data_IF_787586233454
#
_entry.id   IF_787586233454
#
_cell.length_a   1.000
_cell.length_b   1.000
_cell.length_c   1.000
_cell.angle_alpha   90.00
_cell.angle_beta   90.00
_cell.angle_gamma   90.00
#
_symmetry.space_group_name_H-M   'P 1'
#
loop_
_entity.id
_entity.type
_entity.pdbx_description
1 polymer ?
#
# COMPACT_ATOMS: atom_id res chain seq x y z
N UNK A 1 25.91 -23.70 34.68
CA UNK A 1 26.87 -22.87 33.52
C UNK A 1 26.42 -21.79 33.01
N UNK A 2 27.09 -20.32 32.52
CA UNK A 2 26.55 -19.56 32.05
C UNK A 2 26.96 -19.15 30.29
N UNK A 3 26.54 -18.69 29.65
CA UNK A 3 27.06 -18.58 28.27
C UNK A 3 28.25 -17.78 28.42
N UNK A 4 29.53 -17.90 27.48
CA UNK A 4 30.40 -16.92 27.16
C UNK A 4 29.87 -16.21 26.10
N UNK A 5 29.03 -16.54 25.15
CA UNK A 5 28.62 -15.45 24.30
C UNK A 5 26.86 -16.06 23.80
N UNK A 6 26.30 -14.60 23.89
CA UNK A 6 24.81 -14.85 23.42
C UNK A 6 24.97 -14.46 21.71
N UNK A 7 24.31 -14.94 20.87
CA UNK A 7 24.05 -13.97 19.69
C UNK A 7 22.59 -14.40 19.16
N UNK A 8 22.04 -13.05 19.38
CA UNK A 8 20.52 -12.86 18.62
C UNK A 8 20.74 -12.34 17.24
N UNK A 9 20.22 -13.19 16.32
CA UNK A 9 19.97 -13.21 15.35
C UNK A 9 18.35 -13.01 14.31
N UNK A 10 18.07 -11.74 14.30
CA UNK A 10 16.44 -11.94 13.55
C UNK A 10 15.36 -12.19 14.30
N UNK A 11 15.72 -11.62 15.82
CA UNK A 11 14.53 -12.15 16.67
C UNK A 11 13.48 -11.07 16.51
N UNK A 12 13.20 -10.47 16.57
CA UNK A 12 12.46 -9.15 15.82
C UNK A 12 11.81 -9.56 14.27
N UNK A 13 10.49 -9.49 14.16
CA UNK A 13 9.69 -9.40 13.16
C UNK A 13 8.49 -9.11 13.43
N UNK A 14 7.54 -8.53 11.99
CA UNK A 14 6.51 -8.09 11.14
C UNK A 14 5.26 -8.46 13.15
N UNK A 15 4.98 -9.76 13.07
CA UNK A 15 4.17 -9.99 14.58
C UNK A 15 4.48 -9.14 15.91
N UNK A 16 5.97 -9.14 16.08
CA UNK A 16 6.48 -8.97 17.52
C UNK A 16 6.32 -7.71 17.08
N UNK A 17 6.72 -6.62 16.38
CA UNK A 17 6.84 -4.84 16.41
C UNK A 17 5.78 -4.58 16.27
N UNK A 18 4.53 -4.78 16.17
CA UNK A 18 3.82 -4.07 15.06
C UNK A 18 2.90 -3.70 16.25
N UNK A 19 2.44 -3.89 17.78
CA UNK A 19 2.15 -3.32 18.78
C UNK A 19 2.71 -3.05 19.55
N UNK A 20 2.75 -1.98 20.21
CA UNK A 20 3.13 -1.30 21.33
C UNK A 20 3.68 -2.61 22.74
N UNK A 21 2.59 -2.96 22.94
CA UNK A 21 2.24 -4.02 23.52
C UNK A 21 3.34 -5.28 23.63
N UNK A 22 3.32 -6.21 21.86
CA UNK A 22 4.34 -7.14 21.68
C UNK A 22 5.88 -6.47 21.65
N UNK A 23 5.85 -5.06 21.56
CA UNK A 23 7.48 -4.43 21.52
C UNK A 23 8.07 -4.55 22.97
N UNK A 24 7.07 -3.83 24.09
CA UNK A 24 7.59 -4.18 25.25
C UNK A 24 7.12 -5.67 26.14
N UNK A 25 6.69 -6.33 25.64
CA UNK A 25 6.82 -7.23 25.90
C UNK A 25 8.87 -8.09 25.45
N UNK A 26 8.79 -8.20 24.58
CA UNK A 26 9.99 -8.66 23.85
C UNK A 26 11.26 -7.62 24.20
N UNK A 27 10.93 -6.45 24.69
CA UNK A 27 12.27 -5.50 25.36
C UNK A 27 12.41 -6.16 26.83
N UNK A 28 10.75 -6.65 27.85
CA UNK A 28 11.18 -7.16 29.02
C UNK A 28 11.91 -8.32 28.81
N UNK A 29 11.51 -9.16 28.01
CA UNK A 29 12.37 -10.36 27.58
C UNK A 29 13.39 -10.07 27.89
N UNK A 30 13.88 -9.33 26.71
CA UNK A 30 15.44 -9.15 26.61
C UNK A 30 16.04 -8.38 27.74
N UNK A 31 15.54 -7.84 28.53
CA UNK A 31 16.79 -6.75 29.72
C UNK A 31 16.66 -8.09 30.98
N UNK A 32 15.22 -8.46 30.87
CA UNK A 32 15.05 -9.52 32.39
C UNK A 32 15.50 -10.96 32.10
N UNK A 33 15.53 -11.82 30.78
CA UNK A 33 15.80 -12.90 30.80
C UNK A 33 17.54 -13.01 30.00
N UNK A 34 17.66 -12.44 28.81
CA UNK A 34 18.55 -12.18 27.94
C UNK A 34 19.91 -11.86 28.43
N UNK A 35 19.19 -10.48 28.83
CA UNK A 35 20.70 -9.53 29.45
C UNK A 35 21.21 -10.22 30.65
N UNK A 36 20.53 -11.02 31.30
CA UNK A 36 20.82 -11.54 32.47
C UNK A 36 21.24 -13.04 32.96
N UNK A 37 21.18 -13.64 31.56
CA UNK A 37 21.25 -15.34 30.91
C UNK A 37 23.28 -15.59 30.88
N UNK A 38 23.70 -14.38 31.08
CA UNK A 38 25.23 -14.20 31.03
C UNK A 38 26.05 -14.27 32.51
N UNK A 39 27.36 -14.17 32.18
CA UNK A 39 27.96 -13.37 33.59
C UNK A 39 29.13 -12.23 32.97
N UNK A 40 29.42 -11.36 34.03
CA UNK A 40 30.06 -10.44 33.51
C UNK A 40 31.42 -10.28 32.17
N UNK A 41 31.67 -11.83 31.90
CA UNK A 41 32.69 -12.21 30.53
C UNK A 41 31.40 -12.83 29.29
N UNK A 42 30.40 -12.39 29.69
CA UNK A 42 29.38 -12.90 28.68
C UNK A 42 29.02 -11.59 27.37
N UNK A 43 30.01 -12.18 25.74
CA UNK A 43 29.59 -11.04 25.09
C UNK A 43 28.08 -11.60 24.34
N UNK A 44 27.43 -10.18 24.02
CA UNK A 44 26.37 -10.42 23.37
C UNK A 44 26.01 -9.91 21.90
N UNK A 45 26.17 -10.56 20.97
CA UNK A 45 25.85 -10.02 19.96
C UNK A 45 24.36 -9.68 19.37
N UNK A 46 24.06 -8.63 18.58
CA UNK A 46 22.54 -8.89 18.42
C UNK A 46 22.75 -8.24 16.92
N UNK A 47 22.05 -8.84 15.81
CA UNK A 47 22.71 -8.96 14.43
C UNK A 47 20.65 -8.93 14.15
N UNK A 48 20.63 -7.98 13.45
CA UNK A 48 18.90 -7.71 13.18
C UNK A 48 18.74 -6.61 11.64
N UNK A 49 17.38 -6.33 11.02
CA UNK A 49 16.54 -5.15 10.59
C UNK A 49 16.37 -4.48 11.57
N UNK A 50 16.12 -3.47 11.42
CA UNK A 50 15.13 -2.30 11.94
C UNK A 50 13.85 -2.24 11.48
N UNK A 51 13.14 -3.25 12.09
CA UNK A 51 11.49 -3.30 10.90
C UNK A 51 10.58 -1.96 11.77
N UNK A 52 10.86 -1.62 13.39
CA UNK A 52 9.96 -0.30 13.69
C UNK A 52 11.09 0.42 14.30
N UNK A 53 11.04 2.21 13.94
CA UNK A 53 11.26 3.07 15.09
C UNK A 53 11.55 2.99 16.13
N UNK A 54 10.42 2.54 17.11
CA UNK A 54 10.40 2.50 18.50
C UNK A 54 10.90 0.61 18.93
N UNK A 55 11.63 0.04 18.13
CA UNK A 55 11.83 -1.65 18.17
C UNK A 55 13.00 -1.94 19.13
N UNK A 56 13.19 -2.87 19.62
CA UNK A 56 13.95 -3.52 20.58
C UNK A 56 15.32 -3.24 20.03
N UNK A 57 15.72 -3.15 18.97
CA UNK A 57 17.00 -3.32 17.99
C UNK A 57 17.47 -2.00 17.72
N UNK A 58 16.00 -0.93 17.80
CA UNK A 58 16.70 0.78 17.49
C UNK A 58 16.83 1.36 19.47
N UNK A 59 16.58 0.66 19.95
CA UNK A 59 16.73 1.39 21.39
C UNK A 59 18.27 0.46 21.89
N UNK A 60 18.57 -0.48 21.54
CA UNK A 60 19.88 -0.82 21.42
C UNK A 60 20.64 -0.41 20.69
N UNK A 61 20.20 -0.05 19.47
CA UNK A 61 21.66 0.44 19.02
C UNK A 61 21.65 2.44 19.47
N UNK A 62 20.59 3.35 20.37
CA UNK A 62 21.16 4.37 20.79
C UNK A 62 21.76 4.15 22.04
N UNK A 63 21.89 2.91 22.38
CA UNK A 63 22.36 2.55 24.09
C UNK A 63 23.80 2.35 23.92
N UNK A 64 24.09 3.28 24.54
CA UNK A 64 26.03 3.64 24.87
C UNK A 64 26.77 2.32 25.31
N UNK A 65 26.06 1.37 26.18
CA UNK A 65 26.25 0.28 26.54
C UNK A 65 27.06 -0.85 25.48
N UNK A 66 26.46 -0.53 23.97
CA UNK A 66 26.70 -1.40 23.10
C UNK A 66 27.35 -0.56 21.86
N UNK A 67 28.65 -1.19 21.60
CA UNK A 67 28.81 -1.17 20.30
C UNK A 67 27.89 -1.50 18.99
N UNK A 68 27.58 -0.36 18.28
CA UNK A 68 26.26 -0.45 17.26
C UNK A 68 27.01 0.32 15.98
N UNK A 69 26.74 -1.06 15.10
CA UNK A 69 26.99 -0.43 13.54
C UNK A 69 25.65 -0.65 12.58
N UNK A 70 25.63 0.32 11.91
CA UNK A 70 23.84 0.77 10.97
C UNK A 70 24.75 0.50 9.89
N UNK A 71 23.62 -0.59 8.57
CA UNK A 71 24.05 -0.69 7.25
C UNK A 71 22.90 0.65 6.55
N UNK A 72 23.54 0.62 5.34
CA UNK A 72 22.05 1.06 4.89
C UNK A 72 22.13 0.28 3.15
N UNK A 73 21.33 -0.15 2.34
CA UNK A 73 21.51 -0.38 1.45
C UNK A 73 22.17 0.62 0.08
N UNK A 74 21.63 2.04 0.47
CA UNK A 74 21.83 3.32 -0.54
C UNK A 74 22.47 4.13 0.61
N UNK A 75 23.58 4.31 0.16
CA UNK A 75 24.66 5.21 0.66
C UNK A 75 24.56 6.71 0.52
N UNK A 76 24.38 6.70 -0.67
CA UNK A 76 24.33 8.12 -1.20
C UNK A 76 23.13 8.11 -2.34
N UNK A 77 22.40 8.81 -2.53
CA UNK A 77 21.12 9.03 -3.47
C UNK A 77 21.60 9.41 -5.07
N UNK A 78 21.16 8.93 -5.79
CA UNK A 78 20.98 10.29 -7.13
C UNK A 78 20.72 11.46 -6.99
N UNK A 79 22.36 12.43 -7.49
CA UNK A 79 22.10 13.86 -7.49
C UNK A 79 20.98 14.18 -8.94
N UNK A 80 20.69 13.30 -9.70
CA UNK A 80 19.68 14.15 -10.64
C UNK A 80 18.49 13.28 -10.05
N UNK A 81 17.10 13.69 -9.41
CA UNK A 81 16.24 13.14 -9.19
C UNK A 81 15.21 13.97 -9.96
N UNK A 82 14.96 14.35 -10.98
CA UNK A 82 14.58 14.70 -11.88
C UNK A 82 14.38 13.41 -12.80
N UNK A 83 15.52 12.83 -13.26
CA UNK A 83 15.02 11.51 -13.90
C UNK A 83 14.61 10.68 -13.57
N UNK A 84 15.24 10.71 -12.54
CA UNK A 84 14.56 9.33 -11.49
C UNK A 84 13.16 9.40 -11.35
N UNK A 85 12.46 10.43 -11.35
CA UNK A 85 11.20 11.00 -11.27
C UNK A 85 10.33 10.93 -12.47
N UNK A 86 11.03 11.04 -13.84
CA UNK A 86 10.71 10.54 -15.11
C UNK A 86 10.50 9.20 -14.82
N UNK A 87 11.84 8.22 -14.62
CA UNK A 87 11.80 6.75 -15.02
C UNK A 87 10.22 6.24 -13.87
N UNK A 88 10.17 6.82 -12.71
CA UNK A 88 9.07 6.36 -11.78
C UNK A 88 7.80 6.20 -12.73
N UNK A 89 7.78 7.51 -12.78
CA UNK A 89 6.45 7.85 -14.17
C UNK A 89 6.39 6.76 -15.25
N UNK A 90 6.74 6.47 -15.80
CA UNK A 90 7.12 5.62 -16.83
C UNK A 90 6.67 4.20 -16.37
N UNK A 91 7.76 3.57 -15.05
CA UNK A 91 7.16 2.58 -14.51
C UNK A 91 6.25 2.41 -14.24
N UNK A 92 5.71 3.12 -13.41
CA UNK A 92 4.04 2.96 -12.87
C UNK A 92 2.76 3.27 -13.89
N UNK A 93 3.18 3.39 -15.01
CA UNK A 93 1.76 4.06 -15.78
C UNK A 93 1.29 2.31 -16.17
N UNK A 94 0.00 2.64 -15.56
CA UNK A 94 -0.54 0.99 -16.27
C UNK A 94 -1.22 1.27 -17.34
N UNK A 95 -1.65 2.54 -18.00
CA UNK A 95 -1.97 2.11 -19.34
C UNK A 95 -0.83 1.26 -20.47
N UNK A 96 0.81 1.76 -20.03
CA UNK A 96 1.48 0.81 -21.05
C UNK A 96 1.95 -0.21 -20.27
N UNK A 97 1.50 -1.47 -21.47
CA UNK A 97 1.45 -2.83 -21.37
C UNK A 97 2.99 -3.19 -21.01
N UNK A 98 4.03 -2.83 -21.98
CA UNK A 98 5.51 -2.55 -21.63
C UNK A 98 6.15 -1.30 -21.09
N UNK A 99 5.54 -1.33 -19.64
CA UNK A 99 6.04 0.22 -19.09
C UNK A 99 7.32 -0.37 -18.10
N UNK A 100 7.29 -1.60 -18.35
CA UNK A 100 8.72 -2.15 -17.72
C UNK A 100 10.07 -1.93 -18.36
N UNK A 101 9.55 -2.20 -19.84
CA UNK A 101 10.55 -2.69 -20.90
C UNK A 101 11.09 -0.75 -21.16
N UNK A 102 9.63 -0.01 -21.63
CA UNK A 102 10.07 1.00 -21.35
C UNK A 102 10.88 1.72 -20.25
N UNK A 103 10.83 1.73 -19.06
CA UNK A 103 10.87 2.09 -18.24
C UNK A 103 12.43 1.82 -17.95
N UNK A 104 13.27 0.49 -18.54
CA UNK A 104 14.67 0.00 -18.58
C UNK A 104 15.10 0.46 -19.58
N UNK A 105 14.47 0.93 -20.86
CA UNK A 105 15.09 1.61 -21.88
C UNK A 105 14.95 3.09 -21.43
N UNK A 106 14.64 3.81 -21.10
CA UNK A 106 15.12 5.21 -20.41
C UNK A 106 16.20 5.13 -19.80
N UNK A 107 16.27 4.50 -18.51
CA UNK A 107 17.65 4.34 -17.70
C UNK A 107 18.72 3.84 -18.46
N UNK A 108 18.47 2.71 -19.22
CA UNK A 108 19.91 2.74 -20.42
C UNK A 108 20.00 4.01 -21.19
N UNK A 109 19.40 5.12 -21.23
CA UNK A 109 19.59 5.52 -22.62
C UNK A 109 20.19 7.15 -21.66
N UNK A 110 19.95 7.01 -20.02
CA UNK A 110 20.49 8.00 -19.52
C UNK A 110 20.77 7.64 -18.40
N UNK A 111 21.19 6.63 -18.52
CA UNK A 111 22.41 5.64 -17.26
C UNK A 111 23.43 6.35 -16.54
N UNK A 112 24.11 7.16 -17.27
CA UNK A 112 24.68 7.73 -16.59
C UNK A 112 24.62 8.84 -15.50
N UNK A 113 23.94 9.76 -16.77
CA UNK A 113 23.17 11.08 -15.53
C UNK A 113 22.63 10.39 -14.25
N UNK A 114 21.83 9.15 -14.38
CA UNK A 114 21.04 8.88 -13.38
C UNK A 114 21.25 7.90 -12.34
N UNK A 115 23.22 7.48 -12.81
CA UNK A 115 23.99 7.41 -11.40
C UNK A 115 24.71 8.12 -10.87
N UNK A 116 24.44 9.41 -11.95
CA UNK A 116 25.56 10.62 -10.69
C UNK A 116 25.12 10.80 -9.17
N UNK A 117 26.13 10.64 -8.85
CA UNK A 117 26.64 10.66 -7.09
C UNK A 117 25.60 9.32 -6.40
N UNK A 118 25.76 8.78 -7.06
CA UNK A 118 25.09 7.36 -6.71
C UNK A 118 26.38 6.25 -5.89
N UNK A 119 26.24 5.59 -4.64
CA UNK A 119 26.48 4.91 -3.95
C UNK A 119 25.81 3.66 -3.12
N UNK A 120 26.09 2.75 -3.57
CA UNK A 120 24.81 1.58 -2.78
C UNK A 120 26.04 0.27 -1.84
N UNK A 121 25.64 -0.25 -1.24
CA UNK A 121 26.55 -1.14 -0.28
C UNK A 121 27.17 -2.20 -0.84
N UNK A 122 26.39 -3.03 -1.31
CA UNK A 122 26.84 -4.03 -2.33
C UNK A 122 25.84 -3.95 -3.92
N UNK A 123 26.93 -3.25 -4.70
CA UNK A 123 26.36 -3.08 -5.78
C UNK A 123 26.59 -4.25 -6.88
N UNK A 124 26.93 -5.40 -6.76
CA UNK A 124 26.79 -6.77 -7.44
C UNK A 124 25.72 -7.52 -6.97
N UNK A 125 25.40 -7.26 -5.73
CA UNK A 125 24.01 -8.10 -5.42
C UNK A 125 22.83 -7.38 -5.82
N UNK A 126 22.58 -6.21 -5.52
CA UNK A 126 21.78 -5.18 -5.96
C UNK A 126 21.83 -3.84 -6.51
N UNK A 127 21.87 -3.52 -7.55
CA UNK A 127 22.22 -2.35 -8.04
C UNK A 127 21.39 -1.45 -7.66
N UNK A 128 22.10 -0.10 -8.21
CA UNK A 128 21.10 1.21 -7.36
C UNK A 128 19.82 1.21 -8.62
N UNK A 129 19.85 0.58 -9.81
CA UNK A 129 18.59 0.45 -10.48
C UNK A 129 17.30 -0.89 -9.50
N UNK A 130 18.12 -1.90 -9.20
CA UNK A 130 17.31 -2.41 -8.47
C UNK A 130 16.80 -1.90 -7.11
N UNK A 131 17.20 -1.24 -6.45
CA UNK A 131 17.02 -0.78 -5.42
C UNK A 131 15.88 0.21 -5.18
N UNK A 132 15.94 0.55 -7.02
CA UNK A 132 14.82 1.78 -6.66
C UNK A 132 13.50 1.12 -7.76
N UNK A 133 13.69 -0.08 -8.01
CA UNK A 133 12.78 -0.98 -8.96
C UNK A 133 12.36 -1.63 -7.12
N UNK A 134 12.98 -1.58 -6.11
CA UNK A 134 12.31 -2.31 -4.86
C UNK A 134 11.48 -1.43 -4.30
N UNK A 135 12.29 0.14 -4.17
CA UNK A 135 11.39 0.85 -3.74
C UNK A 135 10.34 1.38 -4.21
N UNK A 136 9.93 1.14 -5.71
CA UNK A 136 8.48 1.55 -6.37
C UNK A 136 7.74 0.42 -5.98
N UNK A 137 8.42 -0.58 -5.68
CA UNK A 137 7.61 -2.17 -5.99
C UNK A 137 6.65 -2.33 -4.52
N UNK A 138 7.82 -1.65 -3.65
CA UNK A 138 7.28 -2.57 -2.50
C UNK A 138 6.98 -1.57 -1.39
N UNK A 139 6.63 -0.20 -2.00
CA UNK A 139 7.06 1.12 -1.11
C UNK A 139 7.92 1.50 -0.50
N UNK A 140 7.96 3.08 -0.10
CA UNK A 140 8.77 4.07 0.44
C UNK A 140 9.44 3.13 1.94
N UNK A 141 7.99 3.05 2.87
CA UNK A 141 8.05 2.26 4.22
C UNK A 141 8.74 1.12 4.27
N UNK A 142 8.67 0.14 3.59
CA UNK A 142 9.33 -1.21 3.02
C UNK A 142 10.64 -0.81 3.01
N UNK A 143 10.82 -0.08 1.77
CA UNK A 143 12.59 0.60 1.69
C UNK A 143 13.56 0.83 3.03
N UNK A 144 12.54 1.94 3.26
CA UNK A 144 13.37 2.51 4.73
C UNK A 144 13.45 1.51 5.30
N UNK A 145 12.42 0.60 6.15
CA UNK A 145 12.83 -0.52 7.17
C UNK A 145 13.88 -1.68 6.84
N UNK A 146 13.66 -2.47 5.73
CA UNK A 146 14.24 -3.39 5.00
C UNK A 146 15.83 -2.77 4.38
N UNK A 147 15.87 -2.14 3.69
CA UNK A 147 16.92 -1.86 2.64
C UNK A 147 17.73 -0.48 3.45
N UNK A 148 16.97 0.09 3.89
CA UNK A 148 17.64 1.33 4.81
C UNK A 148 17.93 1.31 6.11
N UNK A 149 17.56 0.21 6.91
CA UNK A 149 17.32 0.34 8.13
C UNK A 149 17.07 1.46 8.93
N UNK A 150 16.30 1.93 8.67
CA UNK A 150 15.55 3.55 9.20
C UNK A 150 14.24 3.62 8.87
N UNK A 151 13.66 2.71 9.19
CA UNK A 151 12.35 2.48 9.82
C UNK A 151 11.22 4.30 9.79
N UNK A 152 10.70 4.74 9.25
CA UNK A 152 10.47 5.87 9.20
C UNK A 152 9.66 6.16 10.85
N UNK A 153 9.47 7.31 11.10
CA UNK A 153 8.58 7.41 12.49
C UNK A 153 7.29 8.01 11.84
N UNK A 154 6.08 7.85 12.69
CA UNK A 154 4.75 7.61 12.58
C UNK A 154 4.42 8.91 12.23
N UNK A 155 5.50 9.91 12.54
CA UNK A 155 4.86 11.37 11.76
C UNK A 155 5.57 11.27 10.05
N UNK A 156 5.50 10.29 9.55
CA UNK A 156 5.48 10.11 8.14
C UNK A 156 5.13 8.20 7.83
N UNK A 157 3.55 9.12 7.38
CA UNK A 157 2.10 8.33 6.93
C UNK A 157 2.74 7.68 5.92
N UNK A 158 2.42 6.66 5.47
CA UNK A 158 2.50 5.67 4.30
C UNK A 158 1.95 6.78 3.12
N UNK A 159 1.33 7.56 3.10
CA UNK A 159 0.29 8.28 2.30
C UNK A 159 0.03 9.95 3.12
N UNK A 160 1.32 10.80 2.53
CA UNK A 160 1.17 12.17 2.26
C UNK A 160 -0.16 12.72 2.40
N UNK A 161 -0.05 13.86 2.82
CA UNK A 161 -1.66 14.52 2.69
C UNK A 161 -1.78 15.41 1.78
N UNK A 162 -0.56 16.06 0.83
CA UNK A 162 -0.50 16.38 -0.04
C UNK A 162 -0.67 16.10 -1.25
N UNK A 163 -0.99 14.37 -1.44
CA UNK A 163 -1.11 13.28 -1.93
C UNK A 163 -2.19 13.17 -2.51
N UNK A 164 -3.32 13.64 -1.94
CA UNK A 164 -4.89 12.96 -1.75
C UNK A 164 -5.23 14.48 -3.43
N UNK A 165 -5.82 13.62 -4.34
CA UNK A 165 -6.21 14.83 -5.07
C UNK A 165 -7.75 14.32 -4.82
N UNK A 166 -8.41 15.22 -5.45
CA UNK A 166 -9.97 15.01 -5.02
C UNK A 166 -10.68 15.55 -6.12
N UNK A 167 -11.63 14.17 -6.87
CA UNK A 167 -12.54 14.64 -8.03
C UNK A 167 -13.82 15.27 -7.59
N UNK A 168 -14.15 15.66 -6.58
CA UNK A 168 -15.42 16.84 -6.19
C UNK A 168 -14.85 17.98 -6.51
N UNK A 169 -13.21 18.11 -6.52
CA UNK A 169 -13.52 19.95 -7.34
C UNK A 169 -13.28 20.15 -8.47
N UNK A 170 -13.51 19.04 -9.55
CA UNK A 170 -13.62 18.69 -11.38
C UNK A 170 -14.95 18.56 -11.23
N UNK A 171 -15.72 20.22 -11.96
CA UNK A 171 -17.02 20.10 -12.19
C UNK A 171 -17.35 19.27 -13.77
N UNK A 172 -16.56 18.90 -14.39
CA UNK A 172 -16.29 18.27 -15.72
C UNK A 172 -16.48 16.70 -15.92
N UNK A 173 -15.95 16.18 -14.04
CA UNK A 173 -16.26 14.52 -14.25
C UNK A 173 -18.19 14.04 -13.95
N UNK A 174 -18.20 13.44 -15.05
CA UNK A 174 -20.05 12.96 -14.74
C UNK A 174 -19.38 11.30 -15.34
N UNK A 175 -19.85 11.01 -14.34
CA UNK A 175 -19.54 9.00 -14.35
C UNK A 175 -20.75 8.52 -14.93
N UNK A 176 -21.77 9.30 -15.12
CA UNK A 176 -22.73 8.52 -16.61
C UNK A 176 -21.71 8.83 -18.15
N UNK A 177 -20.72 9.09 -18.13
CA UNK A 177 -19.99 9.17 -19.65
C UNK A 177 -19.51 7.21 -19.52
N UNK A 178 -19.92 7.14 -20.98
CA UNK A 178 -19.81 5.93 -21.39
C UNK A 178 -18.21 5.56 -21.24
N UNK A 179 -16.90 6.03 -21.00
CA UNK A 179 -15.81 6.07 -20.70
C UNK A 179 -15.71 5.53 -19.33
N UNK A 180 -16.21 5.63 -18.57
CA UNK A 180 -16.25 4.80 -17.16
C UNK A 180 -16.65 3.76 -16.81
N UNK A 181 -15.89 2.72 -16.08
CA UNK A 181 -16.51 0.91 -15.93
C UNK A 181 -16.30 1.08 -14.31
N UNK A 182 -17.33 1.19 -13.69
CA UNK A 182 -17.54 0.65 -12.45
C UNK A 182 -17.40 -0.70 -11.88
N UNK A 183 -16.10 -1.11 -11.06
CA UNK A 183 -15.57 -2.36 -9.99
C UNK A 183 -16.02 -1.98 -8.37
N UNK A 184 -16.05 -2.94 -7.58
CA UNK A 184 -16.40 -2.84 -6.06
C UNK A 184 -15.54 -3.75 -5.65
N UNK A 185 -15.02 -3.80 -4.58
CA UNK A 185 -14.31 -4.61 -3.65
C UNK A 185 -15.31 -4.69 -2.19
N UNK A 186 -15.86 -5.72 -1.98
CA UNK A 186 -15.95 -5.99 -0.38
C UNK A 186 -15.02 -6.55 0.62
N UNK A 187 -14.60 -6.16 1.61
CA UNK A 187 -14.04 -6.75 2.75
C UNK A 187 -14.49 -7.32 3.49
N UNK A 188 -15.10 -8.72 3.58
CA UNK A 188 -16.48 -8.92 4.39
C UNK A 188 -15.79 -9.19 5.84
N UNK A 189 -16.27 -8.41 6.80
CA UNK A 189 -16.11 -8.50 8.70
C UNK A 189 -17.02 -9.77 8.82
N UNK A 190 -16.53 -10.90 9.15
CA UNK A 190 -17.01 -12.18 9.68
C UNK A 190 -17.45 -12.39 11.08
N UNK A 191 -17.02 -11.57 12.11
CA UNK A 191 -17.15 -11.16 13.04
C UNK A 191 -18.80 -11.43 13.95
N UNK A 192 -18.86 -12.17 14.71
CA UNK A 192 -20.60 -12.47 15.34
C UNK A 192 -21.00 -11.36 16.00
N UNK A 193 -19.89 -10.54 16.61
CA UNK A 193 -20.54 -10.00 17.39
C UNK A 193 -20.87 -8.48 17.08
N UNK A 194 -21.32 -7.39 17.55
CA UNK A 194 -21.48 -5.73 17.72
C UNK A 194 -19.79 -5.23 17.98
N UNK A 195 -19.02 -6.21 18.31
CA UNK A 195 -17.43 -5.41 18.60
C UNK A 195 -16.35 -6.00 17.65
N UNK A 196 -17.23 -7.14 16.34
CA UNK A 196 -16.29 -7.23 15.54
C UNK A 196 -15.31 -6.27 14.66
N UNK A 197 -14.43 -6.47 14.03
CA UNK A 197 -13.95 -5.53 12.95
C UNK A 197 -14.51 -5.44 11.71
N UNK A 198 -14.34 -3.38 11.82
CA UNK A 198 -15.14 -3.00 10.36
C UNK A 198 -15.44 -3.76 9.02
N UNK A 199 -16.30 -3.71 8.55
CA UNK A 199 -16.29 -3.70 7.24
C UNK A 199 -16.22 -3.26 5.72
N UNK A 200 -15.58 -3.20 4.86
CA UNK A 200 -15.46 -2.00 3.92
C UNK A 200 -16.46 -2.85 2.29
N UNK A 201 -17.12 -1.84 1.76
CA UNK A 201 -17.55 -1.65 0.47
C UNK A 201 -16.86 -0.54 -0.18
N UNK A 202 -15.82 -0.80 -1.26
CA UNK A 202 -15.03 0.48 -1.76
C UNK A 202 -15.32 0.01 -3.37
N UNK A 203 -16.14 1.07 -3.90
CA UNK A 203 -16.69 1.57 -5.43
C UNK A 203 -15.42 2.36 -6.40
N UNK A 204 -14.49 2.03 -7.30
CA UNK A 204 -14.34 2.70 -8.35
C UNK A 204 -15.22 2.60 -9.22
N UNK A 205 -15.20 3.90 -10.00
CA UNK A 205 -14.81 4.24 -11.47
C UNK A 205 -13.91 4.40 -12.61
N UNK A 206 -13.41 3.29 -13.28
CA UNK A 206 -12.15 3.59 -13.76
C UNK A 206 -12.36 4.25 -15.17
N UNK A 207 -12.00 5.56 -15.70
CA UNK A 207 -12.20 5.89 -16.54
C UNK A 207 -11.11 4.96 -17.94
N UNK A 208 -11.78 4.26 -19.08
CA UNK A 208 -11.28 3.97 -19.76
C UNK A 208 -10.24 4.48 -21.05
N UNK A 209 -10.29 5.72 -20.93
CA UNK A 209 -9.58 6.22 -22.05
C UNK A 209 -8.60 7.00 -21.06
N UNK A 210 -8.11 7.77 -19.68
CA UNK A 210 -6.93 8.05 -19.14
C UNK A 210 -6.48 6.97 -18.52
N UNK A 211 -7.32 6.19 -17.95
CA UNK A 211 -6.90 5.03 -16.66
C UNK A 211 -7.35 5.52 -15.66
N UNK A 212 -7.56 6.74 -15.54
CA UNK A 212 -7.74 7.51 -13.93
C UNK A 212 -8.89 6.60 -13.28
N UNK A 213 -8.40 6.74 -11.76
CA UNK A 213 -9.09 5.70 -11.07
C UNK A 213 -10.00 6.09 -9.83
N UNK A 214 -10.97 6.84 -9.76
CA UNK A 214 -11.89 7.49 -9.09
C UNK A 214 -12.46 7.06 -7.48
N UNK A 215 -12.55 7.45 -6.81
CA UNK A 215 -13.12 6.72 -5.32
C UNK A 215 -14.53 6.84 -5.46
N UNK A 216 -15.71 6.56 -5.59
CA UNK A 216 -16.84 7.06 -5.79
C UNK A 216 -17.70 6.61 -4.66
N UNK A 217 -17.54 5.67 -3.74
CA UNK A 217 -18.13 5.04 -3.03
C UNK A 217 -17.04 4.24 -1.96
N UNK A 218 -16.82 4.69 -0.62
CA UNK A 218 -16.27 4.17 0.33
C UNK A 218 -17.13 4.02 1.79
N UNK A 219 -18.02 2.55 1.31
CA UNK A 219 -18.25 2.37 2.89
C UNK A 219 -17.96 1.14 3.78
N UNK A 220 -17.67 2.25 5.19
CA UNK A 220 -16.47 1.24 6.00
C UNK A 220 -17.21 1.24 7.05
N UNK A 221 -18.18 0.50 8.11
CA UNK A 221 -19.15 0.63 8.99
C UNK A 221 -18.92 -0.83 9.58
N UNK A 222 -19.61 -0.91 10.95
CA UNK A 222 -19.70 -2.23 11.63
C UNK A 222 -20.89 -2.94 11.44
N UNK A 223 -20.78 -3.95 10.61
CA UNK A 223 -21.85 -4.91 10.05
C UNK A 223 -21.97 -5.95 10.48
N UNK A 224 -22.58 -7.03 10.30
CA UNK A 224 -23.27 -8.55 10.50
C UNK A 224 -23.14 -8.38 9.02
N UNK A 225 -23.07 -10.13 8.55
CA UNK A 225 -22.60 -11.00 7.32
C UNK A 225 -24.32 -10.09 6.15
N UNK A 226 -25.49 -10.39 6.89
CA UNK A 226 -26.29 -10.11 6.70
C UNK A 226 -26.95 -8.52 5.60
N UNK A 227 -26.19 -7.59 6.37
CA UNK A 227 -26.18 -6.51 6.42
C UNK A 227 -25.38 -6.04 5.51
N UNK A 228 -24.27 -6.63 5.36
CA UNK A 228 -23.00 -6.27 4.06
C UNK A 228 -23.63 -6.70 2.86
N UNK A 229 -24.51 -7.93 3.12
CA UNK A 229 -25.02 -8.29 1.82
C UNK A 229 -26.15 -7.51 1.16
N UNK A 230 -26.82 -6.90 2.09
CA UNK A 230 -27.76 -5.62 1.70
C UNK A 230 -27.86 -4.32 1.04
N UNK A 231 -25.92 -4.17 1.97
CA UNK A 231 -25.45 -2.91 1.45
C UNK A 231 -24.91 -3.35 0.16
N UNK A 232 -24.28 -4.13 -0.29
CA UNK A 232 -23.65 -4.67 -1.66
C UNK A 232 -24.66 -4.17 -2.41
N UNK A 233 -25.66 -5.07 -2.46
CA UNK A 233 -27.26 -5.33 -3.47
C UNK A 233 -27.52 -3.94 -3.45
N UNK A 234 -27.90 -3.13 -2.74
CA UNK A 234 -28.36 -1.77 -2.27
C UNK A 234 -27.34 -0.85 -3.10
N UNK A 235 -26.14 -0.97 -3.15
CA UNK A 235 -25.10 -0.01 -3.33
C UNK A 235 -25.26 -0.59 -5.40
N UNK A 236 -25.08 -1.73 -5.79
CA UNK A 236 -25.39 -2.25 -7.10
C UNK A 236 -26.99 -1.39 -7.94
N UNK A 237 -27.69 -1.60 -6.92
CA UNK A 237 -28.94 -0.62 -7.63
C UNK A 237 -28.91 0.57 -7.69
N UNK A 238 -28.19 1.47 -6.46
CA UNK A 238 -27.89 2.71 -6.64
C UNK A 238 -27.13 3.51 -8.21
N UNK A 239 -26.07 2.53 -8.03
CA UNK A 239 -25.19 2.28 -9.55
C UNK A 239 -25.86 2.60 -10.27
N UNK A 240 -26.04 1.16 -10.27
CA UNK A 240 -27.30 1.17 -11.82
C UNK A 240 -28.47 2.13 -12.18
N UNK A 241 -28.92 2.47 -11.17
CA UNK A 241 -30.21 3.78 -11.36
C UNK A 241 -29.62 5.06 -11.75
N UNK A 242 -28.33 5.63 -10.77
CA UNK A 242 -27.84 7.10 -10.75
C UNK A 242 -26.69 6.89 -11.53
N UNK A 243 -26.20 6.51 -12.26
CA UNK A 243 -24.85 5.97 -12.94
C UNK A 243 -25.45 5.73 -14.56
N UNK A 244 -26.57 4.61 -14.63
CA UNK A 244 -27.06 3.96 -15.62
C UNK A 244 -26.35 2.54 -15.92
N UNK A 245 -25.46 2.28 -15.30
CA UNK A 245 -24.42 1.32 -15.03
C UNK A 245 -24.12 0.02 -13.78
N UNK A 246 -24.42 -1.35 -14.20
CA UNK A 246 -23.79 -2.35 -13.51
C UNK A 246 -22.22 -2.07 -13.16
N UNK A 247 -22.08 -2.33 -11.99
CA UNK A 247 -20.34 -3.16 -11.90
C UNK A 247 -20.14 -4.25 -12.65
N UNK A 248 -19.16 -3.68 -13.41
CA UNK A 248 -17.85 -4.58 -14.59
C UNK A 248 -17.69 -6.50 -13.61
N UNK A 249 -17.07 -5.73 -12.23
CA UNK A 249 -16.63 -6.45 -11.17
C UNK A 249 -17.34 -6.03 -10.03
N UNK A 250 -17.42 -7.34 -9.04
CA UNK A 250 -17.37 -6.87 -7.62
C UNK A 250 -16.62 -8.33 -6.84
N UNK A 251 -15.66 -7.80 -6.59
CA UNK A 251 -14.99 -8.58 -5.57
C UNK A 251 -15.52 -9.27 -4.29
N UNK A 252 -14.71 -10.19 -4.05
CA UNK A 252 -15.01 -10.44 -2.14
C UNK A 252 -13.36 -11.01 -1.86
N UNK A 253 -12.72 -11.14 -1.18
CA UNK A 253 -12.06 -11.76 -0.44
C UNK A 253 -12.31 -12.82 0.11
N UNK A 254 -11.86 -14.10 -0.09
CA UNK A 254 -11.88 -15.62 0.24
C UNK A 254 -10.84 -16.12 1.05
N UNK A 255 -10.78 -16.08 2.25
CA UNK A 255 -10.14 -16.51 3.55
C UNK A 255 -10.89 -17.84 3.60
N UNK A 256 -10.25 -18.47 4.04
CA UNK A 256 -10.64 -20.24 4.53
C UNK A 256 -11.90 -20.07 4.91
N UNK A 257 -13.24 -19.18 5.47
CA UNK A 257 -14.29 -19.36 5.35
C UNK A 257 -15.26 -18.45 5.09
N UNK A 258 -14.93 -17.61 4.01
CA UNK A 258 -15.54 -16.87 2.94
C UNK A 258 -16.28 -17.34 1.82
N UNK A 259 -16.14 -18.83 1.53
CA UNK A 259 -16.49 -19.31 0.25
C UNK A 259 -18.31 -19.07 0.42
N UNK A 260 -18.48 -19.36 1.84
CA UNK A 260 -20.57 -19.77 2.05
C UNK A 260 -20.97 -17.97 1.80
N UNK A 261 -20.19 -17.04 2.25
CA UNK A 261 -20.66 -15.76 2.26
C UNK A 261 -20.50 -15.28 0.89
N UNK A 262 -19.85 -15.24 -0.23
CA UNK A 262 -19.54 -15.45 -1.55
C UNK A 262 -20.93 -16.32 -2.27
N UNK A 263 -21.70 -17.47 -1.94
CA UNK A 263 -22.29 -18.16 -2.43
C UNK A 263 -23.83 -17.57 -1.77
N UNK A 264 -23.75 -17.30 -0.54
CA UNK A 264 -25.42 -16.53 -0.32
C UNK A 264 -25.71 -15.09 -0.86
N UNK A 265 -24.34 -13.90 -1.02
CA UNK A 265 -24.05 -12.98 -1.47
C UNK A 265 -25.07 -13.24 -3.06
N UNK A 266 -24.45 -14.33 -3.98
CA UNK A 266 -24.87 -14.34 -5.29
C UNK A 266 -25.92 -14.87 -4.94
N UNK A 267 -26.28 -16.07 -4.51
CA UNK A 267 -27.78 -15.76 -4.28
C UNK A 267 -29.11 -14.89 -3.51
N UNK A 268 -28.41 -14.31 -2.37
CA UNK A 268 -29.77 -12.91 -2.26
C UNK A 268 -29.37 -11.61 -3.55
N UNK A 269 -28.32 -11.77 -4.42
CA UNK A 269 -28.55 -10.20 -4.82
C UNK A 269 -29.58 -11.23 -6.36
N UNK A 270 -29.34 -12.59 -6.47
CA UNK A 270 -30.50 -13.26 -7.83
C UNK A 270 -31.97 -12.56 -7.38
N UNK A 271 -32.22 -13.53 -6.07
CA UNK A 271 -33.23 -13.03 -6.05
C UNK A 271 -34.17 -11.34 -5.64
N UNK A 272 -33.01 -10.65 -5.30
CA UNK A 272 -33.82 -9.43 -5.74
C UNK A 272 -33.33 -8.84 -7.15
N UNK A 273 -33.23 -9.66 -7.89
CA UNK A 273 -33.01 -9.24 -9.40
C UNK A 273 -32.12 -8.54 -9.41
N UNK A 274 -30.94 -8.61 -8.96
CA UNK A 274 -29.56 -8.10 -9.11
C UNK A 274 -28.70 -8.97 -9.43
N UNK A 275 -27.87 -9.06 -10.38
CA UNK A 275 -26.72 -9.87 -10.93
C UNK A 275 -25.60 -8.91 -10.37
N UNK A 276 -25.13 -9.66 -9.92
CA UNK A 276 -23.60 -8.99 -8.90
C UNK A 276 -22.57 -9.95 -9.72
N UNK A 277 -21.60 -9.49 -10.69
CA UNK A 277 -20.69 -10.59 -11.03
C UNK A 277 -19.62 -10.81 -10.09
N UNK A 278 -19.60 -11.42 -9.45
CA UNK A 278 -18.78 -11.75 -8.08
C UNK A 278 -17.64 -12.33 -8.74
N UNK A 279 -16.20 -11.80 -7.85
CA UNK A 279 -15.29 -12.33 -8.58
C UNK A 279 -14.32 -12.85 -7.30
N UNK A 280 -14.05 -14.03 -6.76
CA UNK A 280 -13.04 -14.42 -5.67
C UNK A 280 -11.57 -13.33 -5.84
N UNK A 281 -11.90 -12.93 -4.49
CA UNK A 281 -9.99 -12.03 -4.79
C UNK A 281 -9.78 -12.69 -3.44
N UNK A 282 -8.50 -13.66 -3.67
CA UNK A 282 -7.36 -14.20 -3.35
C UNK A 282 -5.85 -13.28 -2.44
N UNK A 283 -5.75 -13.24 -1.78
CA UNK A 283 -4.82 -12.44 -1.23
C UNK A 283 -3.82 -13.09 -0.85
N UNK A 284 -2.52 -13.70 -1.44
CA UNK A 284 -1.43 -14.15 -1.25
C UNK A 284 -0.20 -13.51 -0.32
N UNK A 285 -0.32 -11.96 -0.73
CA UNK A 285 0.70 -10.94 -0.31
C UNK A 285 0.53 -10.53 1.17
N UNK A 286 1.17 -10.08 1.78
CA UNK A 286 0.76 -9.53 3.18
C UNK A 286 0.14 -8.20 2.88
N UNK A 287 -1.26 -7.79 3.81
CA UNK A 287 -1.44 -6.94 3.91
C UNK A 287 -1.02 -5.51 3.78
N UNK A 288 0.24 -5.30 4.90
CA UNK A 288 0.89 -4.13 3.86
C UNK A 288 1.56 -3.79 3.67
N UNK A 289 2.07 -4.98 2.52
CA UNK A 289 2.63 -5.03 1.29
C UNK A 289 1.37 -4.42 0.10
N UNK A 290 0.85 -4.56 0.39
CA UNK A 290 -0.76 -4.53 -0.71
C UNK A 290 -1.12 -3.01 -0.98
N UNK A 291 -1.41 -2.76 0.80
CA UNK A 291 -2.09 -1.30 1.12
C UNK A 291 -0.78 -0.30 0.43
N UNK A 292 0.59 -0.66 0.74
CA UNK A 292 1.65 0.23 0.35
C UNK A 292 1.70 0.35 -1.33
N UNK A 293 1.27 -0.99 -1.95
CA UNK A 293 1.02 -0.62 -3.24
C UNK A 293 0.46 0.31 -4.11
N UNK A 294 -0.51 1.01 -3.60
CA UNK A 294 -1.40 1.96 -3.68
C UNK A 294 -0.52 3.61 -3.48
N UNK A 295 0.60 3.92 -3.20
CA UNK A 295 0.98 5.02 -3.00
C UNK A 295 1.59 5.30 -4.23
N UNK A 296 1.80 4.93 -5.05
CA UNK A 296 2.30 5.13 -6.34
C UNK A 296 1.09 5.96 -7.16
N UNK A 297 0.20 5.40 -6.64
CA UNK A 297 -1.10 5.57 -7.46
C UNK A 297 -1.69 7.03 -7.02
N UNK A 298 -1.87 6.94 -5.58
CA UNK A 298 -1.76 8.20 -4.76
C UNK A 298 -1.31 9.35 -4.75
N UNK A 299 0.25 9.02 -4.93
CA UNK A 299 1.04 10.41 -5.07
C UNK A 299 1.38 10.71 -6.24
N UNK A 300 0.81 10.04 -7.32
CA UNK A 300 0.95 10.27 -8.95
C UNK A 300 -0.68 10.93 -9.16
N UNK A 301 -1.57 10.78 -8.70
CA UNK A 301 -3.04 11.30 -8.77
C UNK A 301 -3.87 10.72 -9.95
N UNK A 302 -3.23 9.33 -9.55
CA UNK A 302 -3.96 8.24 -10.82
C UNK A 302 -5.31 7.84 -9.96
N UNK A 303 -5.18 7.86 -8.59
CA UNK A 303 -6.18 7.61 -7.95
C UNK A 303 -6.78 8.52 -6.96
N UNK A 304 -8.10 9.24 -7.27
CA UNK A 304 -8.36 10.16 -6.98
C UNK A 304 -9.96 10.03 -6.27
N UNK A 305 -9.82 10.95 -5.06
CA UNK A 305 -10.47 10.48 -3.74
C UNK A 305 -12.06 11.67 -3.88
N UNK A 306 -12.75 11.27 -2.75
CA UNK A 306 -14.02 12.33 -2.78
C UNK A 306 -14.33 12.85 -1.01
N UNK A 307 -13.86 13.84 -1.20
CA UNK A 307 -13.93 14.56 0.44
C UNK A 307 -15.09 14.18 1.35
N UNK A 308 -15.90 13.16 1.07
CA UNK A 308 -16.95 13.03 1.62
C UNK A 308 -16.83 11.90 2.23
N UNK A 309 -15.77 11.05 1.68
CA UNK A 309 -14.97 9.51 2.12
C UNK A 309 -14.38 10.00 3.76
N UNK A 310 -14.75 10.54 4.42
CA UNK A 310 -13.82 10.74 5.75
C UNK A 310 -13.23 9.64 6.71
N UNK A 311 -13.47 9.03 6.34
CA UNK A 311 -13.57 7.53 7.16
C UNK A 311 -12.41 6.88 6.40
N UNK A 312 -12.27 6.47 5.23
CA UNK A 312 -11.20 5.87 4.46
C UNK A 312 -10.00 6.70 4.20
N UNK A 313 -10.45 8.26 4.14
CA UNK A 313 -9.35 9.60 4.17
C UNK A 313 -8.60 9.33 5.40
N UNK A 314 -9.41 9.66 6.29
CA UNK A 314 -8.58 9.37 7.82
C UNK A 314 -7.92 7.85 8.14
N UNK A 315 -8.16 6.69 7.62
CA UNK A 315 -7.17 5.10 7.87
C UNK A 315 -5.76 5.57 6.79
N UNK A 316 -6.56 6.05 5.73
CA UNK A 316 -5.41 6.26 4.67
C UNK A 316 -4.30 7.29 5.53
N UNK A 317 -4.74 8.19 5.78
CA UNK A 317 -3.64 9.15 6.92
C UNK A 317 -2.96 8.92 8.01
N UNK A 318 -3.79 8.05 8.77
CA UNK A 318 -3.15 7.19 9.76
C UNK A 318 -2.36 5.95 9.39
N UNK A 319 -2.25 5.48 8.06
CA UNK A 319 -2.07 4.05 7.92
C UNK A 319 -0.42 3.91 8.01
N UNK A 320 0.40 3.57 8.52
CA UNK A 320 -0.07 1.96 9.39
C UNK A 320 -0.02 2.22 10.50
N UNK A 321 -0.33 3.72 11.11
CA UNK A 321 -0.23 3.68 12.45
C UNK A 321 -1.85 3.76 13.34
N UNK A 322 -2.74 3.48 12.22
CA UNK A 322 -4.23 3.80 12.41
C UNK A 322 -4.39 2.85 13.07
N UNK A 323 -5.60 2.48 14.06
CA UNK A 323 -6.50 1.95 14.55
C UNK A 323 -6.86 0.84 13.55
N UNK A 324 -7.55 1.02 12.76
CA UNK A 324 -8.55 0.18 11.80
C UNK A 324 -7.61 0.59 10.19
N UNK A 325 -7.19 -0.53 9.78
CA UNK A 325 -7.14 -0.40 8.02
C UNK A 325 -8.12 -1.03 7.15
N UNK A 326 -9.32 -1.54 7.38
CA UNK A 326 -10.25 -2.34 6.55
C UNK A 326 -10.55 -1.36 5.51
N UNK A 327 -10.25 0.22 5.92
CA UNK A 327 -10.76 0.82 4.38
C UNK A 327 -9.52 0.62 3.22
N UNK A 328 -8.17 1.29 3.81
CA UNK A 328 -6.87 0.85 3.12
C UNK A 328 -7.09 -0.55 2.13
N UNK A 329 -7.32 -1.87 2.86
CA UNK A 329 -7.40 -3.17 2.11
C UNK A 329 -8.33 -3.18 1.72
N UNK A 330 -9.54 -2.84 1.62
CA UNK A 330 -10.79 -2.66 0.70
C UNK A 330 -10.35 -1.66 -0.34
N UNK A 331 -9.41 -0.70 -0.26
CA UNK A 331 -9.68 0.19 -1.26
C UNK A 331 -8.42 -0.87 -2.40
N UNK A 332 -7.06 -1.35 -1.54
CA UNK A 332 -6.22 -2.28 -2.40
C UNK A 332 -6.81 -3.17 -3.74
N UNK A 333 -7.94 -3.62 -3.18
CA UNK A 333 -8.72 -4.92 -3.33
C UNK A 333 -9.29 -4.29 -4.66
N UNK A 334 -9.95 -2.83 -4.59
CA UNK A 334 -10.94 -2.31 -5.64
C UNK A 334 -10.39 -1.81 -6.65
N UNK A 335 -8.81 -1.25 -6.49
CA UNK A 335 -7.82 -0.70 -7.16
C UNK A 335 -7.42 -1.90 -8.18
N UNK A 336 -7.07 -3.25 -7.73
CA UNK A 336 -6.58 -4.43 -8.31
C UNK A 336 -7.61 -5.07 -9.06
N UNK A 337 -8.74 -5.00 -9.01
CA UNK A 337 -9.66 -4.96 -9.63
C UNK A 337 -10.20 -3.84 -11.24
N UNK A 338 -9.68 -3.27 -10.46
CA UNK A 338 -9.79 -1.71 -11.83
C UNK A 338 -8.59 -1.76 -12.49
N UNK A 339 -7.85 -2.21 -12.38
CA UNK A 339 -6.57 -2.30 -12.87
C UNK A 339 -6.58 -3.44 -14.09
N UNK A 340 -7.17 -4.38 -13.80
CA UNK A 340 -7.64 -5.69 -14.64
C UNK A 340 -8.60 -5.42 -15.95
N UNK A 341 -9.52 -3.76 -15.71
CA UNK A 341 -9.83 -3.43 -17.07
C UNK A 341 -9.02 -2.47 -17.80
N UNK A 342 -8.97 -3.17 -18.99
CA UNK A 342 -8.25 -2.50 -19.91
C UNK A 342 -8.38 -1.12 -20.75
N UNK A 343 -7.80 -0.55 -20.92
CA UNK A 343 -8.13 1.10 -21.17
C UNK A 343 -7.67 1.34 -23.09
N UNK A 344 -8.35 1.82 -23.44
CA UNK A 344 -8.53 2.32 -24.73
C UNK A 344 -7.60 3.50 -25.83
N UNK A 345 -6.92 3.91 -25.20
CA UNK A 345 -5.88 4.65 -25.70
C UNK A 345 -4.37 4.28 -25.34
N UNK A 346 -3.37 4.37 -26.52
CA UNK A 346 -2.08 4.38 -26.42
C UNK A 346 -1.78 5.79 -25.79
N UNK A 347 -1.17 5.96 -24.57
CA UNK A 347 -0.99 7.00 -23.87
C UNK A 347 0.36 7.64 -24.86
N UNK A 348 0.36 8.44 -25.45
CA UNK A 348 1.41 9.61 -25.62
C UNK A 348 2.18 9.91 -24.25
N UNK A 349 4.01 9.22 -24.01
CA UNK A 349 4.24 9.42 -23.11
C UNK A 349 4.84 11.04 -22.94
N UNK A 350 5.08 11.64 -24.04
CA UNK A 350 5.33 12.98 -23.69
C UNK A 350 4.37 13.80 -22.88
N UNK A 351 2.93 13.46 -23.12
CA UNK A 351 2.04 14.17 -22.82
C UNK A 351 2.02 13.87 -21.04
N UNK A 352 2.45 12.55 -20.69
CA UNK A 352 2.47 12.17 -18.91
C UNK A 352 3.45 13.09 -18.50
N UNK A 353 4.74 13.10 -19.31
CA UNK A 353 6.48 13.75 -19.07
C UNK A 353 5.93 15.35 -18.62
N UNK A 354 5.12 15.74 -19.56
CA UNK A 354 5.05 17.36 -19.83
C UNK A 354 4.14 17.79 -18.79
N UNK A 355 3.21 16.61 -18.24
CA UNK A 355 2.47 17.10 -17.19
C UNK A 355 2.92 17.28 -15.96
N UNK A 356 4.03 16.03 -15.61
CA UNK A 356 4.27 16.34 -14.58
C UNK A 356 5.64 17.31 -14.19
N UNK A 357 6.12 17.22 -15.13
CA UNK A 357 6.60 18.74 -15.15
C UNK A 357 6.48 20.37 -15.10
N UNK A 358 4.92 20.56 -15.51
CA UNK A 358 3.91 21.47 -15.35
C UNK A 358 4.02 21.93 -13.83
N UNK A 359 3.04 20.82 -13.25
CA UNK A 359 2.95 20.66 -12.15
C UNK A 359 3.96 21.27 -10.84
N UNK A 360 5.47 20.59 -11.10
CA UNK A 360 6.99 21.52 -10.40
C UNK A 360 6.60 22.89 -10.42
N UNK A 361 6.43 23.70 -12.12
CA UNK A 361 6.82 24.98 -12.41
C UNK A 361 5.99 26.13 -12.04
N UNK A 362 4.54 25.45 -11.12
CA UNK A 362 3.38 26.73 -10.66
C UNK A 362 4.01 26.73 -8.90
N UNK A 363 4.63 26.13 -8.59
CA UNK A 363 4.46 26.50 -7.60
C UNK A 363 5.62 27.41 -7.00
N UNK A 364 5.31 28.52 -7.03
CA UNK A 364 5.77 29.98 -6.55
C UNK A 364 5.06 30.94 -5.42
#
# INVERSE_FOLDING_TARGET
WRPDLIVLDDIENDENVYTPEQRKKLESWFYKAVSKAGDTYTDIVYIGTILHYDSLLSKVLKNPEYHSVKYRGVISFATNQELWDAWEAIYTDLENVHRQEDARAFYEDNKADMLEGTEVLWEEKLSYYDLMVIKISEGEASFNSEIQNDPIDPDSCTFNDEWFDFWDDDPTIDFRDKRFVFVAANDPSLGKNKKSDTSSIIAIAKDTKSGYMYVVEASIERRVPDVIIDDAIEMSKRFRRDYKRPFRKFGVETVQFQHFFKDVLAQKSAEAGEYLPIEEIQSLQRKELRIESLQPFVKNGYLKFSRRHKTLLQQMREYPMGKNDDGPDGLEMAVRLALGIKTSNKTDYKSVISRAMKFRRGGY
#
